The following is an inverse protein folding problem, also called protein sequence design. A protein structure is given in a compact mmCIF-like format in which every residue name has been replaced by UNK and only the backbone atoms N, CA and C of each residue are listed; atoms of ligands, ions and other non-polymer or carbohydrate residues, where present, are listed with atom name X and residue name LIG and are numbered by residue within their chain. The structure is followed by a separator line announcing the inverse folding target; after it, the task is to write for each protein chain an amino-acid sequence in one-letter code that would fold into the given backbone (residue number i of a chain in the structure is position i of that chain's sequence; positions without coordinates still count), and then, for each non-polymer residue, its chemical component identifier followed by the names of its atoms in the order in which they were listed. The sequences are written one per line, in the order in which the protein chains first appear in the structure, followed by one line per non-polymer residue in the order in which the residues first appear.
data_IF_386836646889
#
_entry.id   IF_386836646889
#
_cell.length_a   1.000
_cell.length_b   1.000
_cell.length_c   1.000
_cell.angle_alpha   90.00
_cell.angle_beta   90.00
_cell.angle_gamma   90.00
#
_symmetry.space_group_name_H-M   'P 1'
#
loop_
_entity.id
_entity.type
_entity.pdbx_description
1 polymer ?
#
# COMPACT_ATOMS: atom_id res chain seq x y z
N UNK A 1 4.69 13.19 6.94
CA UNK A 1 5.30 12.24 7.65
C UNK A 1 4.70 11.18 8.79
N UNK A 2 5.08 9.75 8.27
CA UNK A 2 4.99 9.00 9.02
C UNK A 2 4.90 8.84 10.20
N UNK A 3 3.97 8.24 11.00
CA UNK A 3 4.38 7.87 12.49
C UNK A 3 5.06 6.51 11.98
N UNK A 4 5.91 6.30 12.78
CA UNK A 4 7.07 4.27 12.46
C UNK A 4 5.90 3.14 13.47
N UNK A 5 4.93 3.47 13.44
CA UNK A 5 3.93 2.47 13.95
C UNK A 5 3.24 1.38 13.13
N UNK A 6 3.85 1.05 12.01
CA UNK A 6 3.00 0.30 10.72
C UNK A 6 3.47 0.24 8.97
N UNK A 7 3.40 -0.94 8.94
CA UNK A 7 3.48 -0.93 7.43
C UNK A 7 2.87 0.03 6.29
N UNK A 8 3.33 0.67 5.38
CA UNK A 8 3.18 1.33 4.61
C UNK A 8 1.98 0.03 3.66
N UNK A 9 0.78 0.92 3.53
CA UNK A 9 -0.10 0.22 2.42
C UNK A 9 -0.24 1.20 0.91
N UNK A 10 -0.93 0.59 0.46
CA UNK A 10 -1.46 1.36 -1.31
C UNK A 10 -2.15 2.65 -0.99
N UNK A 11 -2.72 3.00 -0.14
CA UNK A 11 -3.36 4.11 0.64
C UNK A 11 -2.13 5.50 0.63
N UNK A 12 -1.13 4.87 1.24
CA UNK A 12 0.56 5.90 1.62
C UNK A 12 0.86 5.82 -0.07
N UNK A 13 1.13 4.82 -1.02
CA UNK A 13 1.41 5.18 -2.01
C UNK A 13 1.08 6.46 -2.74
N UNK A 14 -0.12 6.25 -2.59
CA UNK A 14 -1.26 7.56 -2.93
C UNK A 14 -0.24 8.91 -2.39
N UNK A 15 -0.11 9.04 -1.36
CA UNK A 15 0.73 10.79 -0.55
C UNK A 15 1.93 10.58 -1.27
N UNK A 16 2.83 9.30 -1.20
CA UNK A 16 3.91 9.37 -1.52
C UNK A 16 4.05 9.52 -2.91
N UNK A 17 3.45 9.23 -4.01
CA UNK A 17 3.46 9.66 -5.17
C UNK A 17 3.05 10.65 -5.64
N UNK A 18 2.16 11.77 -4.64
CA UNK A 18 2.01 12.85 -5.09
C UNK A 18 3.08 13.87 -4.18
N UNK A 19 3.53 13.39 -2.92
CA UNK A 19 4.79 14.62 -2.52
C UNK A 19 5.67 14.70 -3.52
N UNK A 20 6.81 13.36 -3.86
CA UNK A 20 7.56 13.43 -4.69
C UNK A 20 7.07 13.77 -6.22
N UNK A 21 5.79 13.52 -6.79
CA UNK A 21 5.52 13.74 -8.28
C UNK A 21 5.52 15.47 -7.69
N UNK A 22 4.98 16.30 -6.97
CA UNK A 22 5.07 17.65 -7.19
C UNK A 22 6.47 17.86 -7.18
N UNK A 23 7.32 17.31 -5.65
CA UNK A 23 8.79 18.14 -5.98
C UNK A 23 9.45 17.72 -7.26
N UNK A 24 9.39 16.47 -7.93
CA UNK A 24 9.68 16.68 -9.32
C UNK A 24 9.26 17.75 -10.79
N UNK A 25 7.70 17.62 -10.61
CA UNK A 25 7.38 18.24 -11.51
C UNK A 25 7.68 19.91 -11.17
N UNK A 26 8.17 20.28 -10.15
CA UNK A 26 8.13 21.86 -9.93
C UNK A 26 9.52 22.07 -9.68
N UNK A 27 10.71 20.80 -9.68
CA UNK A 27 11.98 20.94 -9.40
C UNK A 27 12.07 21.51 -8.34
N UNK A 28 11.84 20.76 -7.27
CA UNK A 28 11.76 21.11 -5.44
C UNK A 28 12.12 19.97 -5.22
N UNK A 29 12.16 19.91 -3.62
CA UNK A 29 12.73 18.61 -2.88
C UNK A 29 11.39 17.75 -2.48
N UNK A 30 11.71 16.89 -1.61
CA UNK A 30 10.69 15.88 -1.20
C UNK A 30 11.65 15.50 -0.09
N UNK A 31 11.42 15.56 1.60
CA UNK A 31 12.10 14.63 2.45
C UNK A 31 11.44 13.68 2.90
N UNK A 32 12.03 12.34 3.28
CA UNK A 32 11.55 11.77 4.34
C UNK A 32 12.05 12.04 6.03
N UNK A 33 10.71 12.19 6.80
CA UNK A 33 10.79 12.59 7.90
C UNK A 33 9.74 11.53 8.81
N UNK A 34 10.64 11.26 9.83
CA UNK A 34 9.13 10.40 10.51
C UNK A 34 8.60 11.47 11.73
N UNK A 35 7.78 10.81 11.97
CA UNK A 35 7.07 11.98 13.18
C UNK A 35 6.52 10.51 14.59
N UNK A 36 7.82 10.81 14.85
CA UNK A 36 8.57 10.19 16.00
C UNK A 36 8.22 11.07 17.30
N UNK A 37 7.44 11.64 17.80
CA UNK A 37 6.67 12.13 19.02
C UNK A 37 5.88 11.34 20.23
N UNK A 38 5.73 9.94 19.68
CA UNK A 38 4.97 8.75 20.18
C UNK A 38 5.96 7.86 20.51
N UNK A 39 6.87 7.64 21.76
CA UNK A 39 7.85 6.76 22.09
C UNK A 39 7.20 5.49 22.57
N UNK A 40 5.97 5.63 22.86
CA UNK A 40 5.19 4.25 23.07
C UNK A 40 4.90 3.30 22.13
N UNK A 41 4.73 4.03 21.11
CA UNK A 41 4.14 3.25 19.21
C UNK A 41 4.76 2.81 18.46
N UNK A 42 6.18 3.12 18.88
CA UNK A 42 7.72 3.26 17.59
C UNK A 42 7.92 2.24 17.25
N UNK A 43 8.97 1.89 16.42
CA UNK A 43 9.93 0.56 15.99
C UNK A 43 10.24 0.94 15.04
N UNK A 44 11.97 0.37 15.36
CA UNK A 44 12.90 0.76 14.28
C UNK A 44 12.51 -0.21 13.04
N UNK A 45 11.57 -1.54 13.32
CA UNK A 45 11.52 -2.54 11.86
C UNK A 45 10.36 -1.40 11.27
N UNK A 46 9.64 -0.47 11.41
CA UNK A 46 8.42 -0.08 10.70
C UNK A 46 9.48 1.11 10.04
N UNK A 47 10.48 1.98 10.59
CA UNK A 47 11.09 2.59 9.80
C UNK A 47 11.83 2.11 8.59
N UNK A 48 12.62 0.98 9.26
CA UNK A 48 13.38 0.23 8.33
C UNK A 48 12.46 -0.04 7.02
N UNK A 49 11.26 -0.96 7.13
CA UNK A 49 9.96 -1.20 6.23
C UNK A 49 9.47 -0.11 5.26
N UNK A 50 9.26 1.40 6.04
CA UNK A 50 9.23 2.33 5.32
C UNK A 50 10.25 3.11 4.20
N UNK A 51 11.35 2.87 4.68
CA UNK A 51 12.39 3.23 3.86
C UNK A 51 12.78 2.71 2.85
N UNK A 52 12.34 1.31 2.96
CA UNK A 52 12.59 0.23 1.74
C UNK A 52 11.44 0.35 1.00
N UNK A 53 10.23 0.44 1.34
CA UNK A 53 8.88 0.25 0.54
C UNK A 53 8.96 1.78 -0.02
N UNK A 54 9.61 2.63 0.12
CA UNK A 54 9.48 4.31 -0.28
C UNK A 54 10.73 3.95 -1.57
N UNK A 55 11.99 3.85 -0.98
CA UNK A 55 12.83 3.53 -2.28
C UNK A 55 12.39 2.26 -3.16
N UNK A 56 11.30 0.99 -2.91
CA UNK A 56 10.84 0.11 -4.02
C UNK A 56 10.24 0.52 -4.69
N UNK A 57 9.34 1.89 -4.37
CA UNK A 57 8.34 2.13 -5.39
C UNK A 57 8.99 2.98 -6.27
N UNK A 58 10.49 3.25 -6.16
CA UNK A 58 11.35 4.02 -6.58
C UNK A 58 11.29 5.61 -6.82
N UNK A 59 10.89 5.88 -5.39
CA UNK A 59 10.79 7.39 -4.84
C UNK A 59 12.37 7.49 -3.77
N UNK A 60 13.43 8.61 -4.32
CA UNK A 60 14.55 8.99 -3.58
C UNK A 60 14.60 10.09 -2.84
N UNK A 61 14.92 10.64 -2.20
CA UNK A 61 15.27 11.49 -1.13
C UNK A 61 16.86 11.34 -1.07
N UNK A 62 16.98 13.25 -0.34
CA UNK A 62 18.58 13.37 -0.62
C UNK A 62 19.84 12.25 0.57
N UNK A 63 19.13 10.99 0.80
CA UNK A 63 19.57 10.10 1.69
C UNK A 63 19.63 10.63 2.95
N UNK A 64 19.22 11.84 3.69
CA UNK A 64 19.07 11.69 4.94
C UNK A 64 17.59 11.73 5.11
N UNK A 65 17.30 11.22 6.53
CA UNK A 65 16.23 10.29 7.28
C UNK A 65 15.90 11.81 8.26
N UNK A 66 14.95 12.07 8.21
CA UNK A 66 14.43 13.34 9.19
C UNK A 66 13.91 12.88 10.32
N UNK A 67 13.70 13.67 11.71
CA UNK A 67 12.91 12.40 12.54
C UNK A 67 12.09 14.20 13.56
N UNK A 68 10.90 13.76 14.37
CA UNK A 68 10.29 14.89 15.03
C UNK A 68 11.35 15.30 16.04
N UNK A 69 12.09 14.57 16.78
CA UNK A 69 12.72 14.22 17.89
C UNK A 69 14.27 14.70 17.34
N UNK A 70 14.53 15.18 16.23
CA UNK A 70 16.15 15.99 16.40
C UNK A 70 15.53 17.48 16.32
N UNK A 71 14.32 17.72 16.29
CA UNK A 71 14.01 19.45 16.75
C UNK A 71 13.08 19.58 18.22
N UNK A 72 13.25 18.59 19.29
CA UNK A 72 12.45 18.57 20.51
C UNK A 72 13.20 20.01 21.24
N UNK A 73 14.20 20.07 21.53
CA UNK A 73 14.75 21.26 22.27
C UNK A 73 14.01 22.43 21.29
N UNK A 74 14.11 22.52 20.13
CA UNK A 74 13.39 23.99 19.40
C UNK A 74 12.10 23.68 19.54
N UNK A 75 11.64 23.01 19.64
CA UNK A 75 9.78 22.87 19.79
C UNK A 75 9.63 23.20 20.88
N UNK A 76 10.75 22.83 22.30
CA UNK A 76 10.26 23.14 23.76
C UNK A 76 10.60 24.79 23.79
N UNK A 77 11.75 25.47 23.00
CA UNK A 77 11.95 26.90 23.08
C UNK A 77 10.54 27.63 22.61
N UNK A 78 9.73 27.20 21.22
CA UNK A 78 8.71 27.31 20.30
C UNK A 78 7.74 27.44 21.81
N UNK A 79 7.50 26.51 22.52
CA UNK A 79 6.36 26.72 23.41
C UNK A 79 6.49 27.35 24.74
N UNK A 80 7.95 27.90 25.02
CA UNK A 80 8.21 28.53 25.82
C UNK A 80 7.81 30.52 25.44
N UNK A 81 8.35 30.25 23.97
CA UNK A 81 8.07 31.41 23.34
C UNK A 81 6.47 31.76 23.48
N UNK A 82 5.88 30.55 23.54
CA UNK A 82 4.02 30.97 23.25
C UNK A 82 3.65 30.89 25.18
N UNK A 83 4.00 30.87 25.67
CA UNK A 83 3.80 30.98 27.15
C UNK A 83 4.50 32.44 26.93
N UNK A 84 5.41 33.23 27.25
CA UNK A 84 5.72 34.21 26.84
C UNK A 84 4.65 35.24 26.55
N UNK A 85 4.44 34.99 25.12
CA UNK A 85 3.41 35.67 24.78
C UNK A 85 1.64 35.50 25.54
N UNK A 86 1.64 34.60 26.47
CA UNK A 86 0.43 34.70 27.06
C UNK A 86 -0.49 33.49 26.03
N UNK A 87 0.06 32.95 25.26
CA UNK A 87 -1.15 32.17 24.32
C UNK A 87 -0.98 30.41 24.76
N UNK A 88 0.27 30.08 25.43
CA UNK A 88 -0.06 28.80 26.21
C UNK A 88 -0.17 28.88 27.96
N UNK A 89 -0.74 28.08 28.42
CA UNK A 89 -0.42 27.73 29.45
C UNK A 89 -0.34 26.24 30.33
N UNK A 90 -0.13 26.06 31.53
CA UNK A 90 -0.06 24.45 32.15
C UNK A 90 -1.27 24.41 32.64
N UNK A 91 -1.64 23.26 32.13
CA UNK A 91 -3.23 22.86 33.05
C UNK A 91 -2.95 21.53 33.83
N UNK A 92 -3.63 21.33 34.97
CA UNK A 92 -3.47 20.85 35.81
C UNK A 92 -5.00 19.94 35.66
N UNK A 93 -5.56 19.95 34.86
CA UNK A 93 -7.07 19.27 34.79
C UNK A 93 -6.61 17.69 34.55
N UNK A 94 -7.03 16.41 34.69
CA UNK A 94 -7.21 15.06 34.64
C UNK A 94 -7.59 15.07 32.83
N UNK A 95 -7.32 14.53 32.01
CA UNK A 95 -7.48 13.69 30.92
C UNK A 95 -8.95 13.94 30.70
N UNK A 96 -9.71 13.34 31.61
CA UNK A 96 -11.08 13.43 31.60
C UNK A 96 -11.97 14.70 31.70
N UNK A 97 -11.67 15.43 32.97
CA UNK A 97 -11.46 16.74 32.96
C UNK A 97 -11.78 17.41 31.43
N UNK A 98 -10.38 17.63 31.05
CA UNK A 98 -10.28 17.94 29.90
C UNK A 98 -11.03 17.39 28.53
N UNK A 99 -11.47 16.97 28.57
CA UNK A 99 -12.35 16.09 27.54
C UNK A 99 -13.85 17.13 27.89
N UNK A 100 -14.21 17.23 29.42
CA UNK A 100 -15.90 17.62 29.48
C UNK A 100 -15.46 19.02 29.46
N UNK A 101 -14.43 19.97 29.65
CA UNK A 101 -14.18 21.57 29.75
C UNK A 101 -14.17 21.54 27.87
N UNK A 102 -13.86 20.85 27.54
CA UNK A 102 -13.73 21.53 26.13
C UNK A 102 -15.15 21.14 25.36
N UNK A 103 -16.35 20.52 25.96
CA UNK A 103 -17.66 20.01 25.22
C UNK A 103 -17.49 19.27 24.40
N UNK A 104 -18.53 19.37 23.46
CA UNK A 104 -19.22 18.53 22.33
C UNK A 104 -18.85 19.40 21.36
N UNK A 105 -19.17 18.99 20.25
CA UNK A 105 -19.59 19.57 18.72
C UNK A 105 -20.96 20.48 18.77
N UNK A 106 -21.59 20.49 19.21
CA UNK A 106 -23.00 21.12 19.65
C UNK A 106 -23.01 21.73 20.74
N UNK A 107 -22.16 21.81 21.79
CA UNK A 107 -21.80 22.55 23.11
C UNK A 107 -20.35 23.38 23.19
N UNK A 108 -20.41 24.32 23.38
CA UNK A 108 -19.20 25.06 23.55
C UNK A 108 -18.39 24.91 24.64
N UNK A 109 -17.27 24.73 25.01
CA UNK A 109 -16.15 24.42 26.25
C UNK A 109 -16.64 25.52 27.08
N UNK A 110 -16.13 25.45 27.98
CA UNK A 110 -16.08 25.77 29.21
C UNK A 110 -14.45 26.63 29.72
N UNK A 111 -14.22 27.44 30.56
CA UNK A 111 -12.53 27.63 30.85
C UNK A 111 -12.20 26.76 31.70
N UNK A 112 -10.99 26.06 31.65
CA UNK A 112 -10.47 25.67 32.87
C UNK A 112 -9.72 26.65 33.89
N UNK A 113 -10.10 26.51 34.91
CA UNK A 113 -9.86 27.27 36.17
C UNK A 113 -8.41 27.68 36.19
N UNK A 114 -7.33 26.76 35.52
CA UNK A 114 -5.97 27.37 35.60
C UNK A 114 -5.24 28.04 34.01
N UNK A 115 -6.59 28.14 33.27
CA UNK A 115 -6.47 28.99 32.08
C UNK A 115 -5.79 30.32 32.10
N UNK A 116 -6.27 31.25 33.42
CA UNK A 116 -5.57 32.51 34.43
C UNK A 116 -4.49 32.92 34.79
N UNK A 117 -3.93 31.19 35.12
CA UNK A 117 -2.30 31.51 35.52
C UNK A 117 -1.49 32.29 34.89
N UNK A 118 -0.29 33.22 36.00
CA UNK A 118 0.43 33.76 35.28
C UNK A 118 1.55 33.37 34.15
N UNK A 119 2.17 33.97 33.69
CA UNK A 119 3.35 33.83 32.60
C UNK A 119 4.63 32.79 33.43
N UNK A 120 5.25 33.97 34.60
CA UNK A 120 6.29 33.28 35.10
C UNK A 120 5.70 32.02 35.97
N UNK A 121 4.23 31.60 36.63
CA UNK A 121 4.04 30.32 37.12
C UNK A 121 3.99 29.33 35.98
N UNK A 122 3.41 29.80 34.79
CA UNK A 122 3.29 28.44 33.88
C UNK A 122 4.74 28.31 33.16
N UNK A 123 5.52 29.26 33.15
CA UNK A 123 7.33 28.76 32.73
C UNK A 123 7.78 28.16 33.69
N UNK A 124 7.53 28.17 35.00
CA UNK A 124 8.04 27.30 36.09
C UNK A 124 7.56 26.17 35.95
N UNK A 125 6.50 25.74 35.94
CA UNK A 125 5.38 24.50 36.07
C UNK A 125 6.12 23.54 34.30
N UNK A 126 5.99 24.56 33.65
CA UNK A 126 6.79 23.51 32.07
C UNK A 126 8.44 23.48 32.37
N UNK A 127 9.06 24.01 33.07
CA UNK A 127 10.26 23.87 32.82
C UNK A 127 10.51 22.50 34.24
N UNK A 128 9.59 22.74 35.28
CA UNK A 128 9.74 21.47 35.78
C UNK A 128 9.09 20.14 35.06
N UNK A 129 7.81 20.02 34.69
CA UNK A 129 7.47 19.38 33.46
C UNK A 129 8.52 18.50 32.94
N UNK A 130 9.20 19.36 32.56
CA UNK A 130 10.87 18.65 31.51
C UNK A 130 11.53 18.25 32.70
N UNK A 131 11.57 18.65 33.61
CA UNK A 131 12.61 18.32 34.99
C UNK A 131 12.22 16.62 35.59
N UNK A 132 10.99 16.46 35.24
CA UNK A 132 10.01 15.34 35.26
C UNK A 132 10.05 15.19 36.50
N UNK A 133 9.68 16.33 37.28
CA UNK A 133 9.17 16.38 38.81
C UNK A 133 7.40 15.80 38.85
N UNK A 134 6.64 15.92 37.69
CA UNK A 134 4.87 15.43 37.98
C UNK A 134 4.96 14.18 37.45
N UNK A 135 4.10 13.72 37.63
CA UNK A 135 3.71 12.35 37.09
C UNK A 135 2.79 12.18 35.82
N UNK A 136 2.29 10.90 35.25
CA UNK A 136 2.02 11.41 33.48
C UNK A 136 0.16 11.34 34.24
N UNK A 137 -0.01 12.26 33.23
CA UNK A 137 -1.31 12.80 33.23
C UNK A 137 -1.76 14.15 34.14
N UNK A 138 -0.51 14.36 35.27
CA UNK A 138 -1.17 15.50 36.09
C UNK A 138 -0.84 16.62 35.57
N UNK A 139 -0.70 16.96 34.49
CA UNK A 139 -0.43 18.24 33.73
C UNK A 139 0.08 17.86 32.32
N UNK A 140 -0.36 18.72 31.59
CA UNK A 140 -0.25 19.04 30.48
C UNK A 140 -0.06 20.67 29.53
N UNK A 141 0.67 21.48 29.08
CA UNK A 141 0.39 22.41 27.99
C UNK A 141 -0.49 22.84 27.42
N UNK A 142 -1.38 23.55 27.40
CA UNK A 142 -1.87 23.72 26.41
C UNK A 142 -2.06 25.28 25.67
N UNK A 143 -2.56 25.37 24.58
CA UNK A 143 -2.73 26.50 23.83
C UNK A 143 -3.64 27.17 24.41
N UNK A 144 -3.65 28.65 24.33
CA UNK A 144 -4.66 29.88 24.66
C UNK A 144 -5.48 30.38 23.56
N UNK A 145 -6.66 29.66 23.33
CA UNK A 145 -7.05 30.58 21.70
C UNK A 145 -8.62 30.43 22.44
N UNK A 146 -9.65 29.50 21.74
CA UNK A 146 -10.70 29.82 22.29
C UNK A 146 -11.88 28.98 22.74
N UNK A 147 -12.06 28.88 23.71
CA UNK A 147 -12.83 27.88 24.60
C UNK A 147 -14.67 27.87 23.53
N UNK A 148 -14.79 28.30 23.24
CA UNK A 148 -16.53 28.87 22.34
C UNK A 148 -16.52 28.22 20.55
N UNK A 149 -14.96 28.36 20.61
CA UNK A 149 -15.01 27.87 18.79
C UNK A 149 -15.50 26.60 18.69
N UNK A 150 -16.71 26.61 17.08
CA UNK A 150 -17.18 25.78 16.28
C UNK A 150 -16.21 24.95 16.12
N UNK A 151 -14.82 25.28 15.68
CA UNK A 151 -13.73 23.71 15.58
C UNK A 151 -13.45 23.81 16.29
N UNK A 152 -13.33 22.41 17.23
CA UNK A 152 -12.80 21.88 18.51
C UNK A 152 -11.73 21.84 19.11
N UNK A 153 -10.59 21.22 17.70
CA UNK A 153 -9.27 21.43 17.79
C UNK A 153 -8.77 23.06 17.63
N UNK A 154 -9.32 23.84 17.88
CA UNK A 154 -9.30 25.47 18.71
C UNK A 154 -9.86 25.72 19.80
N UNK A 155 -10.28 24.73 20.62
CA UNK A 155 -10.74 24.92 22.44
C UNK A 155 -9.65 24.30 22.90
N UNK A 156 -8.62 25.35 23.39
CA UNK A 156 -7.30 25.33 24.26
C UNK A 156 -6.81 23.60 23.81
N UNK A 157 -6.30 23.25 22.28
CA UNK A 157 -5.59 22.15 22.56
C UNK A 157 -4.15 21.92 23.15
N UNK A 158 -4.03 20.43 23.67
CA UNK A 158 -3.10 20.23 24.47
C UNK A 158 -1.99 19.92 23.26
N UNK A 159 -0.75 20.84 23.51
CA UNK A 159 0.70 20.81 23.45
C UNK A 159 1.57 20.16 23.23
N UNK A 160 1.63 19.83 24.58
CA UNK A 160 2.98 19.12 25.63
C UNK A 160 2.14 17.78 26.29
N UNK A 161 2.65 16.66 26.48
CA UNK A 161 1.91 15.81 27.48
C UNK A 161 3.40 15.25 28.68
N UNK A 162 2.99 14.76 29.28
CA UNK A 162 4.17 13.89 30.32
C UNK A 162 3.98 12.46 30.08
N UNK A 163 4.78 11.98 29.12
CA UNK A 163 4.96 10.62 29.51
C UNK A 163 6.54 9.99 29.75
N UNK A 164 6.31 8.95 30.50
CA UNK A 164 7.34 8.68 31.29
C UNK A 164 8.23 7.05 30.27
N UNK A 165 8.52 7.11 29.62
CA UNK A 165 8.73 6.11 28.00
C UNK A 165 9.95 6.22 27.87
N UNK A 166 10.59 5.12 27.37
CA UNK A 166 11.91 5.19 27.05
C UNK A 166 11.66 5.34 25.49
N UNK A 167 12.64 6.80 24.74
CA UNK A 167 11.94 7.41 23.69
C UNK A 167 13.39 6.31 22.87
N UNK A 168 13.31 5.92 21.32
CA UNK A 168 13.80 4.57 20.66
C UNK A 168 15.29 5.90 20.34
N UNK A 169 15.15 7.26 20.28
CA UNK A 169 16.26 7.72 19.26
C UNK A 169 17.21 9.07 20.71
N UNK A 170 16.10 9.36 22.03
CA UNK A 170 16.47 9.92 22.35
C UNK A 170 16.43 9.24 23.72
N UNK A 171 16.26 8.19 24.04
CA UNK A 171 16.22 7.24 25.42
C UNK A 171 15.53 8.26 26.18
N UNK A 172 15.93 8.55 27.56
CA UNK A 172 15.04 8.91 28.77
C UNK A 172 15.71 10.49 28.85
N UNK A 173 16.42 11.43 27.92
CA UNK A 173 16.17 12.30 27.95
C UNK A 173 15.29 13.22 27.76
N UNK A 174 14.06 12.74 27.67
CA UNK A 174 12.91 13.60 27.43
C UNK A 174 11.34 13.10 28.19
N UNK A 175 10.88 13.72 29.04
CA UNK A 175 9.85 12.98 30.16
C UNK A 175 8.31 13.66 29.30
N UNK A 176 8.70 14.69 28.63
CA UNK A 176 7.43 15.49 28.02
C UNK A 176 7.90 15.16 26.47
N UNK A 177 6.30 15.51 25.85
CA UNK A 177 6.35 15.08 24.32
C UNK A 177 5.28 15.75 23.67
N UNK A 178 5.86 16.38 22.78
CA UNK A 178 4.80 17.75 22.23
C UNK A 178 3.89 16.29 21.19
N UNK A 179 2.72 16.87 20.80
CA UNK A 179 1.43 16.50 19.95
C UNK A 179 1.78 16.32 18.91
N UNK A 180 1.38 15.79 17.90
CA UNK A 180 1.37 15.92 16.43
C UNK A 180 1.09 17.46 15.50
N UNK A 181 -0.21 18.03 16.17
CA UNK A 181 -0.52 18.81 15.89
C UNK A 181 0.69 20.10 16.43
N UNK A 182 1.18 20.05 17.13
CA UNK A 182 2.40 21.14 17.41
C UNK A 182 3.69 20.81 16.81
N UNK A 183 4.01 19.73 17.06
CA UNK A 183 5.29 19.57 16.60
C UNK A 183 5.23 19.82 15.10
N UNK A 184 4.08 19.33 13.98
CA UNK A 184 4.31 19.53 12.64
C UNK A 184 4.48 20.52 12.07
N UNK A 185 3.96 21.62 12.45
CA UNK A 185 3.79 22.46 11.42
C UNK A 185 5.37 23.85 11.28
N UNK A 186 6.30 23.36 12.95
CA UNK A 186 6.65 23.78 13.43
C UNK A 186 8.28 22.82 12.99
N UNK A 187 8.28 21.63 13.26
CA UNK A 187 9.26 20.79 11.84
C UNK A 187 9.06 21.18 10.51
N UNK A 188 8.12 21.52 9.74
CA UNK A 188 8.07 21.72 8.75
C UNK A 188 8.61 22.69 8.18
N UNK A 189 8.27 24.05 9.30
CA UNK A 189 9.07 25.26 9.08
C UNK A 189 10.52 25.49 9.24
N UNK A 190 11.52 24.57 10.51
CA UNK A 190 12.77 24.31 10.61
C UNK A 190 13.39 23.45 9.21
N UNK A 191 12.57 22.70 8.64
CA UNK A 191 13.05 22.01 7.59
C UNK A 191 13.36 22.48 6.28
N UNK A 192 12.48 23.68 5.81
CA UNK A 192 12.26 24.80 5.03
C UNK A 192 11.22 23.98 4.11
N UNK A 193 10.35 23.01 4.78
CA UNK A 193 8.94 22.70 3.55
C UNK A 193 8.02 23.87 3.60
N UNK A 194 8.27 24.32 2.43
CA UNK A 194 7.01 25.16 2.21
C UNK A 194 5.57 24.65 1.91
N UNK A 195 5.27 23.68 1.29
CA UNK A 195 3.98 22.76 0.94
C UNK A 195 3.70 21.65 2.08
N UNK A 196 2.93 21.92 2.70
CA UNK A 196 2.67 20.29 3.55
C UNK A 196 1.35 19.69 2.99
N UNK A 197 1.75 18.76 2.60
CA UNK A 197 0.44 17.49 1.93
C UNK A 197 -0.54 16.55 2.95
N UNK A 198 -1.28 16.88 3.24
CA UNK A 198 -2.13 15.79 3.87
C UNK A 198 -3.36 15.77 3.70
N UNK A 199 -3.91 14.36 4.59
CA UNK A 199 -5.15 14.17 4.17
C UNK A 199 -6.39 15.35 4.42
N UNK A 200 -7.92 14.75 4.11
CA UNK A 200 -8.40 15.90 4.48
C UNK A 200 -8.97 15.80 5.60
N UNK A 201 -8.42 14.48 6.64
CA UNK A 201 -8.93 14.19 8.23
C UNK A 201 -7.99 15.78 8.75
N UNK A 202 -6.83 15.81 8.12
CA UNK A 202 -6.39 17.45 8.74
C UNK A 202 -6.72 18.59 8.33
N UNK A 203 -8.59 18.86 7.80
CA UNK A 203 -8.93 20.08 7.33
C UNK A 203 -9.18 20.64 8.33
N UNK A 204 -9.82 20.12 9.70
CA UNK A 204 -10.35 21.20 10.52
C UNK A 204 -9.09 21.14 11.07
N UNK A 205 -7.83 20.77 11.00
CA UNK A 205 -6.38 21.06 12.57
C UNK A 205 -5.97 22.29 11.65
N UNK A 206 -6.01 22.55 10.09
CA UNK A 206 -5.28 23.53 9.70
C UNK A 206 -5.59 24.85 9.87
N UNK A 207 -6.18 25.60 10.71
CA UNK A 207 -6.34 26.48 11.58
C UNK A 207 -5.76 26.36 12.65
N UNK A 208 -5.43 25.59 13.14
CA UNK A 208 -4.20 25.30 14.64
C UNK A 208 -3.06 25.53 14.12
N UNK A 209 -2.79 24.67 12.82
CA UNK A 209 -1.62 24.94 12.16
C UNK A 209 -0.93 26.38 11.38
N UNK A 210 -1.91 26.84 11.24
CA UNK A 210 -2.13 28.51 10.34
C UNK A 210 -1.71 29.36 11.96
N UNK A 211 -2.38 29.15 12.85
CA UNK A 211 -2.13 30.07 14.31
C UNK A 211 -1.03 29.81 14.74
N UNK A 212 0.02 28.62 14.64
CA UNK A 212 1.02 28.04 15.44
C UNK A 212 2.07 28.89 14.39
N UNK A 213 1.95 28.76 12.45
CA UNK A 213 3.04 29.04 12.03
C UNK A 213 3.02 30.64 11.68
N UNK A 214 2.01 31.41 12.53
CA UNK A 214 1.91 32.84 12.39
C UNK A 214 2.44 33.73 13.62
N UNK A 215 2.39 32.75 14.79
CA UNK A 215 2.44 33.08 16.10
C UNK A 215 3.88 33.28 16.33
N UNK A 216 4.67 32.55 16.11
CA UNK A 216 5.92 31.80 16.28
C UNK A 216 7.41 32.15 15.37
N UNK A 217 8.17 32.53 15.60
CA UNK A 217 9.50 33.14 14.97
C UNK A 217 10.02 31.97 13.81
N UNK A 218 9.05 31.67 13.10
CA UNK A 218 9.61 30.64 12.53
C UNK A 218 10.75 30.95 11.36
N UNK A 219 11.55 30.02 10.54
CA UNK A 219 12.42 30.77 9.73
C UNK A 219 11.72 30.52 8.15
N UNK A 220 10.44 29.94 8.24
CA UNK A 220 9.85 29.85 7.00
C UNK A 220 7.99 29.90 7.18
N UNK A 221 7.49 29.91 6.35
CA UNK A 221 5.75 29.86 6.85
C UNK A 221 5.54 29.12 5.80
N UNK A 222 5.43 27.44 6.22
CA UNK A 222 4.81 26.64 5.07
C UNK A 222 2.84 26.55 5.25
N UNK A 223 2.70 26.32 3.86
CA UNK A 223 1.00 26.07 3.95
C UNK A 223 0.67 24.49 3.93
N UNK A 224 -0.48 23.88 4.81
CA UNK A 224 -1.16 22.71 4.71
C UNK A 224 -1.92 22.99 3.63
N UNK A 225 -1.83 21.92 2.35
CA UNK A 225 -3.24 21.76 1.49
C UNK A 225 -2.94 19.96 2.05
N UNK A 226 -5.22 19.97 1.66
CA UNK A 226 -5.77 18.92 1.99
C UNK A 226 -5.86 17.91 0.96
N UNK A 227 -5.97 16.93 0.68
CA UNK A 227 -6.19 15.81 0.02
C UNK A 227 -7.33 14.52 0.63
N UNK A 228 -8.23 14.15 -0.59
CA UNK A 228 -8.71 13.30 -0.19
C UNK A 228 -8.02 11.81 0.03
N UNK A 229 -7.92 10.86 1.30
CA UNK A 229 -7.64 9.59 1.13
C UNK A 229 -7.97 8.76 0.03
N UNK A 230 -7.66 7.58 0.10
CA UNK A 230 -7.51 6.85 -1.08
C UNK A 230 -8.66 5.67 -0.62
N UNK A 231 -9.77 5.38 -0.65
CA UNK A 231 -10.59 4.75 -0.88
C UNK A 231 -10.88 3.76 -2.00
N UNK A 232 -10.55 1.68 -1.38
CA UNK A 232 -10.67 0.95 -2.32
C UNK A 232 -11.83 -0.18 -2.84
N UNK A 233 -12.45 -0.37 -3.46
CA UNK A 233 -13.27 -1.53 -3.29
C UNK A 233 -12.98 -2.49 -2.82
N UNK A 234 -13.70 -3.33 -2.19
CA UNK A 234 -13.47 -4.82 -1.41
C UNK A 234 -12.00 -4.81 -0.70
N UNK A 235 -11.75 -3.19 -0.38
CA UNK A 235 -10.34 -3.41 0.54
C UNK A 235 -10.87 -2.32 1.72
N UNK A 236 -10.05 -2.88 3.18
CA UNK A 236 -9.91 -2.28 4.16
C UNK A 236 -8.06 -1.75 4.06
N UNK A 237 -8.24 -0.41 4.52
CA UNK A 237 -6.93 0.31 5.03
C UNK A 237 -6.77 0.61 5.84
N UNK A 238 -7.91 0.55 7.25
CA UNK A 238 -7.44 1.02 8.50
C UNK A 238 -6.52 -0.34 8.88
N UNK A 239 -5.76 0.31 9.48
CA UNK A 239 -4.51 -0.16 10.27
C UNK A 239 -5.19 -1.32 11.68
N UNK A 240 -5.83 -0.82 12.48
CA UNK A 240 -6.95 -1.63 12.92
C UNK A 240 -7.55 -2.80 12.99
N UNK A 241 -8.05 -2.70 11.78
CA UNK A 241 -8.68 -3.53 10.99
C UNK A 241 -7.73 -4.74 10.24
N UNK A 242 -6.61 -4.74 9.75
CA UNK A 242 -5.51 -5.10 8.97
C UNK A 242 -4.85 -5.87 10.51
N UNK A 243 -4.62 -5.15 11.51
CA UNK A 243 -3.94 -6.04 12.85
C UNK A 243 -4.58 -6.94 13.45
N UNK A 244 -6.10 -7.00 13.48
CA UNK A 244 -6.95 -8.07 13.40
C UNK A 244 -6.77 -9.13 12.39
N UNK A 245 -6.80 -9.18 11.08
CA UNK A 245 -6.50 -10.09 10.29
C UNK A 245 -5.63 -10.92 10.68
N UNK A 246 -4.17 -10.57 11.22
CA UNK A 246 -3.04 -10.92 11.50
C UNK A 246 -2.84 -11.48 12.90
N UNK A 247 -3.83 -11.27 13.94
CA UNK A 247 -3.88 -11.41 14.80
C UNK A 247 -4.72 -13.09 15.24
N UNK A 248 -6.25 -12.60 14.36
CA UNK A 248 -7.40 -13.69 14.42
C UNK A 248 -6.56 -14.92 12.93
N UNK A 249 -5.48 -15.09 12.51
CA UNK A 249 -4.33 -15.53 11.64
C UNK A 249 -5.24 -15.84 10.62
N UNK A 250 -6.19 -14.87 10.01
CA UNK A 250 -6.89 -14.74 8.82
C UNK A 250 -5.65 -15.03 7.63
N UNK A 251 -4.74 -14.36 7.92
CA UNK A 251 -4.09 -13.69 7.11
C UNK A 251 -2.44 -13.99 7.51
N UNK A 252 -1.14 -14.46 6.58
CA UNK A 252 -0.18 -15.21 7.52
C UNK A 252 0.91 -13.96 7.68
N UNK A 253 0.69 -12.57 7.67
CA UNK A 253 1.16 -11.57 8.34
C UNK A 253 1.03 -10.10 7.44
N UNK A 254 1.80 -9.51 7.36
CA UNK A 254 1.89 -8.14 6.98
C UNK A 254 1.82 -8.10 5.09
N UNK A 255 2.90 -8.77 4.51
CA UNK A 255 2.88 -9.94 3.34
C UNK A 255 2.23 -10.20 3.04
N UNK A 256 1.11 -10.74 3.48
CA UNK A 256 0.35 -11.62 2.84
C UNK A 256 -0.32 -11.06 1.66
N UNK A 257 0.15 -11.88 0.29
CA UNK A 257 -0.65 -11.49 -1.03
C UNK A 257 -1.82 -11.04 -1.35
N UNK A 258 -2.65 -11.29 -0.36
CA UNK A 258 -4.08 -10.46 0.44
C UNK A 258 -4.40 -9.31 0.75
N UNK A 259 -3.13 -8.80 1.47
CA UNK A 259 -2.72 -7.70 2.09
C UNK A 259 -3.33 -6.29 1.22
N UNK A 260 -3.40 -5.25 1.40
CA UNK A 260 -3.44 -4.57 0.83
C UNK A 260 -2.10 -3.19 1.03
N UNK A 261 -1.06 -4.09 1.67
CA UNK A 261 0.28 -3.67 2.18
C UNK A 261 0.82 -3.39 0.70
N UNK A 262 1.95 -2.56 0.58
CA UNK A 262 3.20 -2.78 -0.34
C UNK A 262 4.28 -3.91 -0.24
N UNK A 263 4.03 -4.42 0.96
CA UNK A 263 5.20 -5.95 0.85
C UNK A 263 4.12 -6.46 0.54
N UNK A 264 3.18 -6.88 0.59
CA UNK A 264 1.82 -7.98 0.07
C UNK A 264 1.69 -7.46 -1.32
N UNK A 265 1.78 -6.41 -1.57
CA UNK A 265 1.15 -6.13 -3.21
C UNK A 265 2.66 -6.84 -4.11
N UNK A 266 3.72 -6.52 -3.48
CA UNK A 266 5.30 -6.84 -3.95
C UNK A 266 5.67 -8.59 -4.28
N UNK A 267 5.01 -9.35 -3.14
CA UNK A 267 4.95 -10.41 -2.76
C UNK A 267 3.83 -11.26 -3.62
N UNK A 268 2.62 -10.27 -3.84
CA UNK A 268 1.29 -10.57 -5.06
C UNK A 268 2.87 -10.85 -6.50
N UNK A 269 3.53 -9.89 -6.83
CA UNK A 269 3.86 -9.73 -7.66
C UNK A 269 3.38 -8.25 -8.54
N UNK A 270 3.02 -7.34 -7.91
CA UNK A 270 3.00 -6.25 -8.40
C UNK A 270 3.96 -5.79 -8.67
N UNK A 271 4.04 -4.89 -10.02
CA UNK A 271 5.48 -4.19 -9.94
C UNK A 271 4.98 -2.72 -9.49
N UNK A 272 6.15 -2.32 -9.36
CA UNK A 272 6.13 -0.73 -8.28
C UNK A 272 6.06 0.83 -9.17
N UNK A 273 6.46 0.59 -10.91
CA UNK A 273 5.49 0.94 -12.24
C UNK A 273 4.62 0.76 -12.18
N UNK A 274 3.88 -0.08 -11.91
CA UNK A 274 2.31 -0.39 -12.11
C UNK A 274 1.46 0.08 -10.75
N UNK A 275 2.19 0.62 -9.69
CA UNK A 275 1.93 1.13 -8.85
C UNK A 275 2.19 2.26 -8.97
N UNK A 276 2.98 2.96 -9.38
CA UNK A 276 2.90 4.57 -9.98
C UNK A 276 2.42 4.81 -10.54
N UNK A 277 2.07 4.24 -11.77
CA UNK A 277 0.62 4.14 -12.68
C UNK A 277 -0.64 4.63 -12.52
N UNK A 278 -0.95 3.62 -11.41
CA UNK A 278 -2.27 3.15 -10.83
C UNK A 278 -2.50 4.94 -10.23
N UNK A 279 -1.06 5.05 -9.05
CA UNK A 279 -1.05 6.65 -8.39
C UNK A 279 -1.81 7.72 -9.40
N UNK A 280 -0.64 7.32 -10.26
CA UNK A 280 -0.68 8.86 -11.42
C UNK A 280 -2.51 9.00 -12.66
N UNK A 281 -2.79 7.47 -11.97
CA UNK A 281 -4.46 7.91 -12.92
C UNK A 281 -5.54 8.61 -12.13
N UNK A 282 -5.45 8.54 -10.33
CA UNK A 282 -6.03 9.18 -9.06
C UNK A 282 -5.89 10.64 -9.12
N UNK A 283 -7.63 10.56 -9.43
CA UNK A 283 -7.93 12.30 -8.93
C UNK A 283 -7.34 13.36 -7.56
N UNK A 284 -6.56 13.86 -7.62
CA UNK A 284 -6.42 15.06 -6.90
C UNK A 284 -7.76 15.63 -6.45
N UNK A 285 -8.41 15.31 -5.08
CA UNK A 285 -9.60 16.01 -5.24
C UNK A 285 -9.87 16.09 -3.32
N UNK A 286 -10.88 17.16 -3.64
CA UNK A 286 -11.13 17.45 -1.68
C UNK A 286 -12.44 16.82 -1.73
N UNK A 287 -12.91 15.64 -2.15
CA UNK A 287 -13.66 15.22 -1.79
C UNK A 287 -13.79 13.36 -1.63
N UNK A 288 -14.13 12.47 -0.93
CA UNK A 288 -13.81 11.39 -0.61
C UNK A 288 -14.40 10.50 -1.79
N UNK A 289 -14.31 9.30 -2.69
CA UNK A 289 -14.54 8.20 -3.47
C UNK A 289 -13.94 7.31 -3.08
N UNK A 290 -14.45 6.03 -3.82
CA UNK A 290 -14.11 4.81 -3.70
C UNK A 290 -13.57 4.49 -5.21
N UNK A 291 -12.10 4.43 -5.22
CA UNK A 291 -11.46 3.65 -6.64
C UNK A 291 -11.46 2.19 -6.62
N UNK A 292 -12.01 1.71 -8.00
CA UNK A 292 -12.09 0.58 -8.39
C UNK A 292 -10.85 -0.35 -8.21
N UNK A 293 -10.91 -1.50 -7.56
CA UNK A 293 -9.32 -2.52 -7.02
C UNK A 293 -9.38 -3.21 -8.87
N UNK A 294 -10.07 -3.43 -9.60
CA UNK A 294 -9.78 -3.78 -11.18
C UNK A 294 -9.18 -2.63 -11.84
N UNK A 295 -9.12 -1.06 -11.10
CA UNK A 295 -8.01 -0.25 -11.87
C UNK A 295 -6.54 -0.51 -11.24
N UNK A 296 -6.24 -1.22 -10.11
CA UNK A 296 -5.03 -1.95 -9.82
C UNK A 296 -4.64 -2.66 -10.64
N UNK A 297 -5.26 -4.08 -10.80
CA UNK A 297 -5.47 -4.82 -11.41
C UNK A 297 -4.82 -4.90 -13.28
N UNK A 298 -5.80 -3.69 -13.73
CA UNK A 298 -5.26 -3.43 -14.78
C UNK A 298 -4.25 -2.86 -15.16
N UNK A 299 -4.13 -1.76 -14.29
CA UNK A 299 -2.42 -1.48 -14.36
C UNK A 299 -0.96 -2.21 -14.37
N UNK A 300 -1.25 -3.35 -13.54
CA UNK A 300 -0.62 -4.50 -13.36
C UNK A 300 -0.70 -5.12 -14.83
N UNK A 301 -1.22 -5.78 -15.10
CA UNK A 301 -1.62 -6.58 -16.21
C UNK A 301 -1.11 -5.56 -17.28
N UNK A 302 -1.56 -4.41 -18.06
CA UNK A 302 -0.43 -4.05 -18.68
C UNK A 302 0.90 -3.90 -18.87
N UNK A 303 1.54 -3.21 -17.83
CA UNK A 303 2.53 -2.93 -17.43
C UNK A 303 3.37 -4.92 -17.33
N UNK A 304 2.57 -5.79 -16.79
CA UNK A 304 3.20 -6.80 -17.24
C UNK A 304 3.18 -7.76 -18.42
N UNK A 305 2.30 -7.21 -19.19
CA UNK A 305 2.27 -7.74 -20.86
C UNK A 305 3.01 -7.09 -21.56
N UNK A 306 3.87 -6.37 -21.29
CA UNK A 306 5.00 -5.45 -21.96
C UNK A 306 6.36 -5.99 -21.69
N UNK A 307 6.74 -6.28 -20.54
CA UNK A 307 7.61 -7.08 -19.90
C UNK A 307 7.98 -8.30 -19.36
N UNK A 308 6.95 -8.93 -19.16
CA UNK A 308 7.06 -10.20 -18.11
C UNK A 308 7.59 -11.91 -19.32
N UNK A 309 8.10 -12.04 -19.01
CA UNK A 309 8.55 -13.69 -19.47
C UNK A 309 7.73 -14.40 -19.92
N UNK A 310 7.18 -14.84 -20.89
CA UNK A 310 5.79 -15.99 -21.01
C UNK A 310 6.22 -17.11 -20.63
N UNK A 311 6.06 -17.81 -19.96
CA UNK A 311 5.85 -19.40 -19.60
C UNK A 311 4.44 -20.01 -19.62
N UNK A 312 4.49 -21.08 -20.07
CA UNK A 312 3.25 -21.89 -20.03
C UNK A 312 2.85 -22.80 -18.78
N UNK A 313 2.39 -22.81 -18.23
CA UNK A 313 1.73 -23.29 -16.80
C UNK A 313 0.10 -24.06 -17.04
N UNK A 314 0.25 -25.43 -16.72
CA UNK A 314 -1.20 -25.96 -16.40
C UNK A 314 -1.64 -25.93 -15.35
N UNK A 315 -3.29 -25.60 -14.81
CA UNK A 315 -3.07 -25.63 -13.21
C UNK A 315 -3.88 -26.80 -13.12
N UNK A 316 -5.13 -26.74 -13.85
CA UNK A 316 -5.89 -28.32 -13.65
C UNK A 316 -5.56 -29.46 -15.13
N UNK A 317 -4.72 -30.15 -14.67
CA UNK A 317 -4.25 -30.81 -16.28
C UNK A 317 -4.60 -31.93 -15.94
N UNK A 318 -5.08 -32.06 -17.30
CA UNK A 318 -5.32 -33.70 -18.18
C UNK A 318 -4.67 -33.82 -19.10
N UNK A 319 -4.16 -35.39 -19.41
CA UNK A 319 -3.21 -35.88 -19.86
C UNK A 319 -3.91 -35.57 -21.35
N UNK A 320 -3.29 -35.55 -22.27
CA UNK A 320 -3.22 -35.75 -23.91
C UNK A 320 -2.29 -36.95 -24.69
N UNK A 321 -2.20 -37.50 -25.19
CA UNK A 321 -1.77 -38.83 -25.55
C UNK A 321 -1.90 -38.10 -27.54
N UNK A 322 -0.63 -38.08 -28.31
CA UNK A 322 -0.73 -37.90 -29.51
C UNK A 322 -0.23 -39.23 -29.94
N UNK A 323 -1.44 -40.05 -30.77
CA UNK A 323 -1.17 -41.11 -30.69
C UNK A 323 0.01 -41.67 -32.39
N UNK A 324 -0.34 -40.54 -33.23
CA UNK A 324 0.78 -40.48 -34.51
C UNK A 324 2.38 -40.04 -34.24
N UNK A 325 2.36 -39.51 -33.10
CA UNK A 325 3.93 -38.77 -32.45
C UNK A 325 4.51 -40.20 -32.26
N UNK A 326 6.08 -39.96 -32.04
CA UNK A 326 7.01 -41.29 -31.96
C UNK A 326 6.50 -41.41 -30.56
N UNK A 327 6.91 -42.56 -30.10
CA UNK A 327 6.61 -43.02 -28.75
C UNK A 327 7.77 -42.98 -27.86
N UNK A 328 9.17 -42.74 -28.45
CA UNK A 328 10.35 -41.90 -27.23
C UNK A 328 11.00 -40.86 -28.17
N UNK A 329 11.37 -40.36 -27.06
CA UNK A 329 11.83 -38.70 -28.01
C UNK A 329 11.16 -37.45 -27.82
N UNK A 330 11.72 -36.22 -27.78
CA UNK A 330 10.95 -35.15 -28.02
C UNK A 330 11.83 -34.17 -29.05
N UNK A 331 11.02 -33.32 -29.31
CA UNK A 331 11.80 -32.17 -29.95
C UNK A 331 11.43 -30.61 -29.42
N UNK A 332 12.56 -30.11 -29.96
CA UNK A 332 12.31 -28.45 -29.15
C UNK A 332 12.12 -27.50 -29.95
N UNK A 333 10.71 -26.88 -29.82
CA UNK A 333 10.04 -25.99 -30.16
C UNK A 333 10.28 -24.77 -29.58
N UNK A 334 10.25 -23.23 -30.76
CA UNK A 334 10.66 -22.54 -30.58
C UNK A 334 9.56 -21.70 -29.81
N UNK A 335 9.87 -20.77 -28.67
CA UNK A 335 8.77 -20.36 -28.53
C UNK A 335 9.11 -18.66 -27.99
N UNK A 336 8.66 -17.63 -28.25
CA UNK A 336 8.90 -16.09 -28.02
C UNK A 336 9.03 -16.02 -26.58
N UNK A 337 9.48 -15.16 -26.26
CA UNK A 337 9.82 -15.18 -24.59
C UNK A 337 8.50 -14.12 -23.85
N UNK A 338 8.71 -12.66 -25.49
CA UNK A 338 7.34 -12.00 -25.23
C UNK A 338 6.79 -12.09 -26.65
N UNK A 339 5.39 -12.44 -26.73
CA UNK A 339 5.14 -12.01 -28.30
C UNK A 339 5.11 -10.72 -28.89
N UNK A 340 5.58 -10.64 -29.96
CA UNK A 340 5.83 -9.55 -30.89
C UNK A 340 7.16 -8.50 -30.65
N UNK A 341 7.84 -8.92 -29.29
CA UNK A 341 9.22 -8.11 -29.14
C UNK A 341 10.68 -9.27 -29.35
N UNK A 342 10.71 -9.03 -30.28
CA UNK A 342 12.00 -9.93 -30.95
C UNK A 342 13.00 -9.73 -30.42
N UNK A 343 13.68 -8.46 -29.78
CA UNK A 343 14.31 -8.18 -28.45
C UNK A 343 14.37 -8.88 -27.10
N UNK A 344 13.04 -9.77 -26.78
CA UNK A 344 13.44 -10.49 -25.76
C UNK A 344 13.68 -11.95 -25.84
N UNK A 345 13.77 -12.13 -27.56
CA UNK A 345 14.31 -13.43 -27.75
C UNK A 345 13.24 -14.46 -27.67
N UNK A 346 13.78 -15.84 -27.65
CA UNK A 346 13.61 -16.80 -27.67
C UNK A 346 13.46 -18.09 -26.54
N UNK A 347 12.88 -19.10 -26.84
CA UNK A 347 12.97 -20.23 -26.03
C UNK A 347 12.88 -21.16 -26.32
N UNK A 348 12.96 -22.30 -26.08
CA UNK A 348 13.22 -23.90 -26.21
C UNK A 348 12.26 -24.36 -25.27
N UNK A 349 11.13 -25.21 -25.96
CA UNK A 349 10.04 -26.16 -24.80
C UNK A 349 9.99 -27.23 -25.62
N UNK A 350 9.98 -28.29 -25.23
CA UNK A 350 10.33 -29.67 -24.96
C UNK A 350 8.47 -30.05 -25.23
N UNK A 351 8.59 -30.93 -27.06
CA UNK A 351 7.29 -31.19 -27.53
C UNK A 351 7.71 -32.45 -27.56
N UNK A 352 6.86 -33.60 -26.79
CA UNK A 352 6.34 -35.01 -26.87
C UNK A 352 5.35 -35.41 -27.31
N UNK A 353 5.31 -37.01 -27.08
CA UNK A 353 3.86 -37.66 -27.10
C UNK A 353 2.88 -37.22 -25.99
N UNK A 354 3.30 -37.35 -25.20
CA UNK A 354 1.94 -36.92 -23.89
C UNK A 354 2.47 -35.60 -23.52
N UNK A 355 1.38 -35.05 -23.56
CA UNK A 355 1.19 -33.52 -22.94
C UNK A 355 0.22 -33.45 -21.58
N UNK A 356 0.48 -32.51 -20.93
CA UNK A 356 -0.85 -31.88 -20.54
C UNK A 356 -1.45 -30.97 -21.14
N UNK A 357 -2.76 -30.37 -21.03
CA UNK A 357 -3.75 -29.21 -21.34
C UNK A 357 -4.33 -28.84 -19.96
N UNK A 358 -5.01 -27.80 -20.30
CA UNK A 358 -6.31 -27.55 -18.63
C UNK A 358 -7.24 -28.11 -18.99
N UNK A 359 -7.60 -29.05 -18.52
CA UNK A 359 -9.14 -29.39 -18.12
C UNK A 359 -10.17 -28.78 -18.67
N UNK A 360 -10.35 -27.39 -18.72
CA UNK A 360 -11.36 -26.57 -19.11
C UNK A 360 -11.01 -26.57 -20.31
N UNK A 361 -10.12 -26.78 -20.93
CA UNK A 361 -9.68 -26.62 -22.45
C UNK A 361 -10.07 -27.73 -23.19
N UNK A 362 -10.84 -28.64 -22.45
CA UNK A 362 -12.04 -29.61 -23.17
C UNK A 362 -13.06 -29.97 -22.85
N UNK A 363 -14.33 -29.86 -23.86
CA UNK A 363 -15.73 -30.50 -23.50
C UNK A 363 -16.05 -31.30 -24.39
N UNK A 364 -16.38 -32.56 -23.89
CA UNK A 364 -17.42 -33.54 -24.92
C UNK A 364 -18.26 -33.57 -25.53
N UNK A 365 -19.37 -32.50 -25.07
CA UNK A 365 -20.54 -32.05 -25.60
C UNK A 365 -20.31 -30.93 -26.17
N UNK A 366 -19.73 -29.73 -26.42
CA UNK A 366 -19.62 -28.75 -26.73
C UNK A 366 -20.40 -27.95 -26.95
N UNK A 367 -20.74 -26.40 -26.41
CA UNK A 367 -21.64 -25.89 -26.56
C UNK A 367 -21.53 -25.11 -28.06
N UNK A 368 -22.54 -24.23 -28.26
CA UNK A 368 -22.03 -23.25 -30.10
C UNK A 368 -21.09 -22.28 -29.93
N UNK A 369 -20.61 -22.04 -28.57
CA UNK A 369 -19.50 -21.29 -28.42
C UNK A 369 -18.26 -21.45 -27.58
N UNK A 370 -18.45 -22.55 -27.71
CA UNK A 370 -17.29 -23.34 -26.76
C UNK A 370 -16.07 -24.32 -28.37
N UNK A 371 -14.85 -23.02 -28.24
CA UNK A 371 -14.17 -22.93 -29.87
C UNK A 371 -12.23 -23.87 -29.53
N UNK A 372 -12.88 -24.70 -28.26
CA UNK A 372 -11.22 -25.06 -27.62
C UNK A 372 -11.47 -27.00 -27.79
N UNK A 373 -11.05 -27.72 -27.38
CA UNK A 373 -10.84 -28.98 -27.90
C UNK A 373 -11.88 -29.95 -27.63
N UNK A 374 -12.50 -30.90 -28.51
CA UNK A 374 -13.90 -31.15 -28.39
C UNK A 374 -13.61 -32.65 -29.77
N UNK A 375 -14.44 -33.76 -29.09
CA UNK A 375 -14.51 -34.98 -29.93
C UNK A 375 -14.73 -34.72 -31.68
N UNK A 376 -13.64 -34.78 -32.53
CA UNK A 376 -13.33 -34.54 -33.62
C UNK A 376 -13.26 -33.26 -33.65
N UNK A 377 -13.18 -31.99 -33.13
CA UNK A 377 -12.61 -31.09 -33.26
C UNK A 377 -11.21 -30.60 -33.34
N UNK A 378 -10.20 -29.70 -34.42
CA UNK A 378 -9.18 -29.50 -33.91
C UNK A 378 -8.96 -28.31 -33.62
N UNK A 379 -7.47 -28.15 -32.66
CA UNK A 379 -6.83 -26.50 -32.22
C UNK A 379 -6.23 -26.96 -32.19
N UNK A 380 -5.22 -25.80 -32.19
CA UNK A 380 -4.06 -25.08 -32.10
C UNK A 380 -3.25 -25.56 -30.97
N UNK A 381 -1.99 -26.44 -30.50
CA UNK A 381 -1.20 -25.91 -29.44
C UNK A 381 -0.65 -25.11 -29.72
N UNK A 382 -0.16 -24.00 -28.61
CA UNK A 382 0.72 -23.18 -28.75
C UNK A 382 1.83 -23.31 -29.41
N UNK A 383 2.85 -22.40 -30.18
CA UNK A 383 4.11 -22.78 -30.96
C UNK A 383 4.34 -24.04 -31.50
N UNK A 384 3.36 -24.69 -31.57
CA UNK A 384 3.27 -25.90 -31.93
C UNK A 384 2.59 -26.57 -32.96
N UNK A 385 2.24 -27.76 -32.80
CA UNK A 385 0.98 -28.11 -34.27
C UNK A 385 -0.65 -27.80 -34.01
N UNK A 386 -1.11 -28.70 -34.82
CA UNK A 386 -2.63 -28.69 -34.47
C UNK A 386 -2.69 -29.89 -34.20
N UNK A 387 -4.20 -30.21 -33.28
CA UNK A 387 -3.94 -31.24 -32.76
C UNK A 387 -5.89 -32.06 -33.04
N UNK A 388 -6.03 -32.84 -33.36
CA UNK A 388 -7.88 -33.37 -33.23
C UNK A 388 -8.06 -34.64 -32.14
N UNK A 389 -9.22 -34.34 -31.42
CA UNK A 389 -9.18 -35.24 -30.27
C UNK A 389 -10.02 -36.07 -31.34
N UNK A 390 -9.17 -37.61 -30.68
CA UNK A 390 -10.22 -38.80 -31.86
C UNK A 390 -10.50 -39.78 -30.92
N UNK A 391 -10.56 -40.04 -29.64
CA UNK A 391 -10.86 -40.51 -28.30
C UNK A 391 -10.74 -40.32 -27.05
N UNK A 392 -11.67 -40.07 -26.05
CA UNK A 392 -11.63 -39.47 -24.96
C UNK A 392 -11.68 -41.12 -23.67
N UNK A 393 -11.13 -41.33 -22.48
CA UNK A 393 -10.98 -42.07 -21.46
C UNK A 393 -11.42 -41.71 -20.52
N UNK A 394 -12.33 -41.94 -19.56
CA UNK A 394 -13.08 -41.48 -18.38
C UNK A 394 -12.96 -42.75 -17.47
N UNK A 395 -13.04 -42.29 -15.99
CA UNK A 395 -12.94 -43.44 -14.83
C UNK A 395 -14.32 -43.73 -15.17
N UNK A 396 -14.25 -44.52 -13.92
CA UNK A 396 -15.81 -45.38 -13.69
C UNK A 396 -16.74 -44.06 -12.99
N UNK A 397 -16.36 -42.79 -12.96
CA UNK A 397 -16.95 -41.93 -12.45
C UNK A 397 -17.37 -40.70 -13.34
N UNK A 398 -16.93 -41.10 -14.49
CA UNK A 398 -17.20 -40.51 -16.12
C UNK A 398 -16.32 -39.68 -16.17
N UNK A 399 -15.59 -39.13 -15.06
CA UNK A 399 -14.36 -38.27 -14.80
C UNK A 399 -13.09 -38.61 -15.89
N UNK A 400 -12.82 -37.43 -16.94
CA UNK A 400 -12.06 -37.13 -18.46
C UNK A 400 -10.80 -37.86 -17.09
N UNK A 401 -9.93 -38.81 -17.69
CA UNK A 401 -8.56 -39.21 -17.11
C UNK A 401 -7.51 -38.71 -18.41
N UNK A 402 -7.71 -39.22 -19.64
CA UNK A 402 -7.05 -39.04 -21.17
C UNK A 402 -7.49 -38.81 -22.17
N UNK A 403 -7.15 -37.57 -23.17
CA UNK A 403 -7.23 -37.45 -24.19
C UNK A 403 -6.87 -38.10 -25.19
N UNK A 404 -6.97 -38.76 -26.06
CA UNK A 404 -6.12 -39.37 -27.32
C UNK A 404 -6.37 -38.33 -28.77
N UNK A 405 -5.54 -37.70 -29.08
CA UNK A 405 -5.34 -37.05 -30.59
C UNK A 405 -4.27 -37.45 -30.99
N UNK A 406 -4.23 -36.81 -32.77
CA UNK A 406 -3.89 -36.92 -33.68
C UNK A 406 -2.97 -35.86 -33.87
N UNK A 407 -1.85 -35.53 -34.07
CA UNK A 407 -0.99 -34.06 -34.89
C UNK A 407 -0.98 -34.12 -36.10
N UNK A 408 -0.97 -32.76 -36.87
CA UNK A 408 -0.69 -32.41 -37.98
C UNK A 408 0.53 -32.56 -38.44
N UNK A 409 1.54 -33.37 -38.80
CA UNK A 409 2.90 -32.70 -38.83
C UNK A 409 3.51 -31.33 -39.74
N UNK A 410 2.52 -31.62 -40.59
CA UNK A 410 2.43 -30.38 -42.06
C UNK A 410 2.58 -28.66 -41.20
N UNK A 411 1.93 -28.52 -39.78
CA UNK A 411 1.29 -27.53 -38.95
C UNK A 411 1.80 -27.27 -38.16
N UNK A 412 3.77 -27.34 -38.00
CA UNK A 412 4.95 -26.98 -37.11
C UNK A 412 4.69 -25.24 -37.06
N UNK A 413 4.55 -24.90 -35.80
CA UNK A 413 4.59 -23.41 -35.70
C UNK A 413 3.29 -22.91 -35.67
N UNK A 414 2.37 -23.87 -35.65
CA UNK A 414 0.81 -23.33 -35.66
C UNK A 414 0.06 -22.51 -37.01
N UNK A 415 0.73 -22.97 -37.91
CA UNK A 415 0.45 -22.05 -39.68
C UNK A 415 0.06 -24.00 -40.19
N UNK A 416 -1.26 -23.28 -40.84
CA UNK A 416 -1.65 -24.54 -41.67
C UNK A 416 -0.96 -24.74 -43.67
N UNK A 417 -0.25 -25.18 -44.28
CA UNK A 417 -0.09 -25.55 -45.71
C UNK A 417 -1.44 -25.01 -46.51
N UNK A 418 -2.41 -25.55 -45.74
CA UNK A 418 -3.60 -25.68 -47.00
C UNK A 418 -4.47 -23.85 -46.46
N UNK A 419 -3.82 -23.25 -45.58
CA UNK A 419 -4.42 -21.77 -44.86
C UNK A 419 -5.68 -22.13 -44.16
N UNK A 420 -6.57 -23.58 -43.46
CA UNK A 420 -7.57 -23.37 -43.05
C UNK A 420 -6.89 -22.65 -41.60
N UNK A 421 -8.05 -22.17 -41.05
CA UNK A 421 -8.02 -21.72 -39.72
C UNK A 421 -8.65 -22.35 -38.52
N UNK A 422 -8.09 -22.79 -37.45
CA UNK A 422 -8.63 -23.48 -36.37
C UNK A 422 -8.61 -21.64 -35.61
N UNK A 423 -9.79 -22.09 -34.78
CA UNK A 423 -10.33 -21.28 -33.95
C UNK A 423 -9.67 -21.16 -32.35
N UNK A 424 -9.43 -22.37 -31.83
CA UNK A 424 -8.87 -22.14 -30.33
C UNK A 424 -7.08 -22.81 -30.64
N UNK A 425 -6.94 -21.99 -29.68
CA UNK A 425 -5.69 -21.98 -29.41
C UNK A 425 -5.31 -22.12 -27.70
N UNK A 426 -4.75 -23.48 -27.40
CA UNK A 426 -4.18 -24.08 -26.07
C UNK A 426 -2.65 -23.66 -25.52
N UNK A 427 -2.66 -23.56 -24.67
CA UNK A 427 -1.48 -23.66 -24.03
C UNK A 427 -1.31 -25.49 -23.22
N UNK A 428 0.19 -25.76 -23.10
CA UNK A 428 0.52 -26.98 -22.81
C UNK A 428 1.97 -27.46 -22.33
N UNK A 429 1.91 -28.32 -21.78
CA UNK A 429 2.93 -28.59 -21.43
C UNK A 429 3.66 -30.21 -21.30
N UNK A 430 4.73 -30.44 -21.62
CA UNK A 430 5.58 -32.01 -22.10
C UNK A 430 5.14 -32.78 -20.37
N UNK A 431 4.43 -33.80 -20.26
CA UNK A 431 4.62 -34.69 -19.20
C UNK A 431 5.71 -34.74 -18.87
N UNK A 432 6.34 -35.15 -19.68
CA UNK A 432 8.35 -35.88 -19.08
C UNK A 432 8.83 -34.50 -18.75
N UNK A 433 8.72 -32.99 -19.09
CA UNK A 433 9.94 -31.96 -18.85
C UNK A 433 8.84 -31.20 -17.81
N UNK A 434 7.55 -31.30 -17.69
CA UNK A 434 7.03 -30.22 -16.54
C UNK A 434 7.41 -30.58 -15.36
N UNK A 435 7.38 -29.49 -14.46
CA UNK A 435 7.99 -29.05 -13.36
C UNK A 435 6.96 -29.23 -12.44
N UNK A 436 6.12 -29.98 -11.56
CA UNK A 436 5.41 -29.83 -10.57
C UNK A 436 5.33 -28.09 -9.83
N UNK A 437 4.39 -27.78 -9.59
CA UNK A 437 4.67 -26.57 -8.45
C UNK A 437 3.44 -26.61 -7.58
N UNK A 438 3.46 -25.47 -7.03
CA UNK A 438 2.39 -25.44 -5.66
C UNK A 438 1.88 -24.46 -6.21
N UNK A 439 0.67 -24.24 -6.40
CA UNK A 439 -0.11 -23.07 -6.97
C UNK A 439 -1.32 -22.31 -5.71
N UNK A 440 -1.14 -21.16 -5.44
CA UNK A 440 -2.32 -21.02 -4.04
C UNK A 440 -3.25 -19.78 -5.02
N UNK A 441 -3.99 -19.96 -5.79
CA UNK A 441 -5.20 -19.08 -5.41
C UNK A 441 -5.63 -18.48 -4.41
N UNK A 442 -5.45 -17.12 -4.83
CA UNK A 442 -5.99 -16.14 -3.82
C UNK A 442 -7.49 -15.18 -4.27
N UNK A 443 -8.55 -15.50 -3.13
CA UNK A 443 -9.40 -14.40 -3.00
C UNK A 443 -9.51 -13.06 -2.50
N UNK A 444 -10.04 -12.26 -3.23
CA UNK A 444 -10.22 -11.10 -2.48
C UNK A 444 -10.65 -11.03 -0.84
N UNK A 445 -9.98 -10.50 0.13
CA UNK A 445 -9.96 -10.63 1.69
C UNK A 445 -11.81 -10.50 1.81
N UNK A 446 -11.96 -9.43 1.32
CA UNK A 446 -13.38 -9.11 1.64
C UNK A 446 -14.35 -9.02 0.53
N UNK A 447 -15.45 -9.55 0.88
CA UNK A 447 -16.72 -9.46 0.02
C UNK A 447 -17.70 -8.78 -0.26
N UNK A 448 -17.55 -7.61 0.94
CA UNK A 448 -18.66 -6.17 0.53
C UNK A 448 -17.68 -5.18 -0.40
N UNK A 449 -18.13 -4.57 -1.32
CA UNK A 449 -17.55 -3.69 -1.96
C UNK A 449 -17.05 -2.07 -0.99
N UNK A 450 -18.08 -1.80 -0.43
CA UNK A 450 -17.93 -0.94 0.55
C UNK A 450 -17.93 -1.49 2.25
N UNK A 451 -16.40 -1.11 2.92
CA UNK A 451 -16.30 -1.92 4.20
C UNK A 451 -16.51 -0.76 5.26
#
# INVERSE_FOLDING_TARGET
PPEPNGFLHIGHAKSIGLNFGIAKEFKGECHLRFDDTNPTKEDQKFIDAICEDVSWLGYGWNGKVYYASDNFEKLFEYAEVLINLGKAYVDDLSPQEIQQYRGSLTEPGTESPFRKRGIKENLDLFKRMRAGEFEEGSRVLRAKIDMASGNINLRDPILYRILKANHPRTGDDWCIYPTYDFAHGQTDAIEGVTHSLCTLEFEDHRPLYDWLVDLLPLPCKPKQYEFSRLNLSYTVLSKRFLTQLILNKTVSGWNDPRMPTISGLRRRGVPPEAIRNFVSRLAITKSDGTVETALLDHCTRNYLNELALRRMAVLNPVRVIIENYPESGYEEIQAENIPGNQAAGTRLIPFSRELYIEQEDFMEEPSKNFFRLAPGREVRLRYAYFITCKKVKTDDKGKIIEIICSYDPLTKGGQSPDGRKVKGTLHWVSSQHSIPARVRLFEPLFVAERI
#
